data_IF_401576051737
#
_entry.id   IF_401576051737
#
_cell.length_a   1.000
_cell.length_b   1.000
_cell.length_c   1.000
_cell.angle_alpha   90.00
_cell.angle_beta   90.00
_cell.angle_gamma   90.00
#
_symmetry.space_group_name_H-M   'P 1'
#
loop_
_entity.id
_entity.type
_entity.pdbx_description
1 polymer ?
#
# COMPACT_ATOMS: atom_id res chain seq x y z
N UNK A 1 53.06 -15.29 8.36
CA UNK A 1 52.74 -14.31 6.99
C UNK A 1 51.68 -13.62 7.57
N UNK A 2 51.88 -12.77 6.82
CA UNK A 2 51.82 -11.02 7.19
C UNK A 2 49.97 -10.92 6.77
N UNK A 3 49.05 -10.57 7.53
CA UNK A 3 47.67 -10.36 7.40
C UNK A 3 47.40 -9.39 6.21
N UNK A 4 47.02 -9.66 5.55
CA UNK A 4 46.25 -8.57 4.36
C UNK A 4 45.52 -7.18 5.02
N UNK A 5 45.96 -6.07 4.50
CA UNK A 5 45.91 -4.56 4.71
C UNK A 5 45.95 -3.51 3.55
N UNK A 6 45.26 -2.82 3.41
CA UNK A 6 45.49 -1.98 2.17
C UNK A 6 44.53 -2.60 1.19
N UNK A 7 45.19 -1.70 0.10
CA UNK A 7 44.34 -2.30 -1.18
C UNK A 7 45.00 -3.46 -1.68
N UNK A 8 43.86 -4.23 -2.20
CA UNK A 8 44.02 -5.46 -2.90
C UNK A 8 43.21 -5.84 -4.09
N UNK A 9 43.40 -7.48 -4.62
CA UNK A 9 42.64 -7.71 -4.97
C UNK A 9 42.71 -9.51 -4.71
N UNK A 10 41.43 -9.86 -4.01
CA UNK A 10 41.40 -11.53 -3.81
C UNK A 10 40.47 -12.60 -4.83
N UNK A 11 41.21 -13.31 -4.91
CA UNK A 11 40.56 -14.55 -5.76
C UNK A 11 40.82 -15.48 -5.56
N UNK A 12 39.36 -16.14 -5.67
CA UNK A 12 38.82 -17.86 -4.72
C UNK A 12 38.59 -18.72 -5.88
N UNK A 13 39.21 -20.15 -5.12
CA UNK A 13 39.02 -21.21 -6.11
C UNK A 13 37.59 -21.17 -6.81
N UNK A 14 36.34 -20.51 -6.42
CA UNK A 14 35.11 -20.67 -6.57
C UNK A 14 34.74 -19.68 -7.51
N UNK A 15 35.94 -19.10 -8.25
CA UNK A 15 35.46 -17.91 -9.19
C UNK A 15 35.08 -16.69 -8.34
N UNK A 16 34.93 -16.30 -7.11
CA UNK A 16 34.55 -14.90 -6.71
C UNK A 16 35.99 -14.09 -6.94
N UNK A 17 36.10 -12.92 -7.03
CA UNK A 17 36.88 -11.84 -7.06
C UNK A 17 36.44 -10.85 -6.17
N UNK A 18 37.18 -10.09 -5.22
CA UNK A 18 37.20 -9.02 -4.58
C UNK A 18 38.23 -8.28 -4.57
N UNK A 19 37.98 -6.97 -5.23
CA UNK A 19 38.74 -5.82 -5.64
C UNK A 19 38.43 -4.57 -4.99
N UNK A 20 39.18 -4.05 -3.52
CA UNK A 20 38.89 -3.51 -2.81
C UNK A 20 40.39 -3.57 -1.65
N UNK A 21 39.65 -2.66 0.04
CA UNK A 21 40.71 -2.64 0.85
C UNK A 21 40.40 -4.05 2.27
N UNK A 22 41.34 -4.43 2.51
CA UNK A 22 41.15 -5.20 3.52
C UNK A 22 42.22 -4.26 4.86
N UNK A 23 41.55 -4.27 5.61
CA UNK A 23 42.35 -4.68 7.44
C UNK A 23 42.08 -5.81 8.12
N UNK A 24 43.65 -6.48 8.42
CA UNK A 24 43.49 -7.93 9.28
C UNK A 24 42.73 -9.28 8.98
N UNK A 25 43.17 -9.08 7.74
CA UNK A 25 42.56 -10.53 6.70
C UNK A 25 40.47 -9.99 6.16
N UNK A 26 40.36 -9.12 6.45
CA UNK A 26 39.10 -8.65 6.21
C UNK A 26 38.70 -7.49 5.49
N UNK A 27 37.47 -7.66 4.78
CA UNK A 27 37.21 -6.16 3.43
C UNK A 27 36.49 -5.50 4.79
N UNK A 28 37.17 -4.29 4.10
CA UNK A 28 37.02 -3.11 4.89
C UNK A 28 37.04 -1.82 3.89
N UNK A 29 36.06 -0.80 4.28
CA UNK A 29 35.88 0.40 3.49
C UNK A 29 34.97 -0.53 1.97
N UNK A 30 35.22 0.99 0.86
CA UNK A 30 34.88 0.77 -0.04
C UNK A 30 35.40 -0.87 -1.06
N UNK A 31 34.45 -1.24 -1.37
CA UNK A 31 34.80 -2.46 -2.27
C UNK A 31 34.25 -2.71 -3.39
N UNK A 32 34.57 -3.72 -4.34
CA UNK A 32 33.55 -4.52 -5.53
C UNK A 32 33.93 -6.19 -5.29
N UNK A 33 32.66 -6.69 -5.40
CA UNK A 33 32.73 -8.25 -4.98
C UNK A 33 32.11 -8.71 -6.13
N UNK A 34 32.74 -9.69 -7.02
CA UNK A 34 31.92 -10.21 -7.97
C UNK A 34 32.11 -12.16 -7.72
N UNK A 35 30.59 -12.18 -7.78
CA UNK A 35 30.55 -13.99 -8.09
C UNK A 35 30.07 -14.51 -8.83
N UNK A 36 30.73 -15.81 -9.22
CA UNK A 36 30.44 -16.84 -10.02
C UNK A 36 28.57 -16.93 -11.23
N UNK A 37 28.04 -16.18 -9.89
CA UNK A 37 26.36 -16.42 -10.74
C UNK A 37 26.08 -14.77 -10.93
N UNK A 38 27.04 -14.29 -11.60
CA UNK A 38 26.89 -13.03 -12.50
C UNK A 38 26.41 -11.59 -11.31
N UNK A 39 26.53 -12.22 -10.17
CA UNK A 39 26.16 -10.92 -9.01
C UNK A 39 27.56 -10.13 -8.69
N UNK A 40 27.06 -8.86 -8.97
CA UNK A 40 28.19 -8.40 -8.75
C UNK A 40 27.69 -7.31 -7.38
N UNK A 41 28.70 -6.51 -6.24
CA UNK A 41 28.34 -5.79 -5.01
C UNK A 41 29.67 -4.90 -5.50
N UNK A 42 28.97 -3.61 -5.53
CA UNK A 42 29.46 -2.13 -5.29
C UNK A 42 29.32 -1.72 -3.80
N UNK A 43 29.87 -1.44 -2.53
CA UNK A 43 29.32 -1.43 -1.68
C UNK A 43 30.69 -0.99 -0.68
N UNK A 44 30.71 -0.25 0.64
CA UNK A 44 31.27 -0.22 2.04
C UNK A 44 31.31 -1.59 2.22
N UNK A 45 32.28 -2.43 2.82
CA UNK A 45 32.31 -3.06 3.83
C UNK A 45 32.43 -2.83 5.29
N UNK A 46 32.85 -3.64 6.17
CA UNK A 46 32.98 -3.75 7.55
C UNK A 46 33.17 -4.93 8.25
N UNK A 47 34.39 -5.96 8.72
CA UNK A 47 34.48 -6.88 8.61
C UNK A 47 33.74 -8.23 8.27
N UNK A 48 34.63 -8.05 6.16
CA UNK A 48 33.61 -9.21 5.91
C UNK A 48 31.92 -8.55 4.79
N UNK A 49 31.34 -7.61 5.62
CA UNK A 49 29.66 -7.86 5.58
C UNK A 49 29.35 -6.58 4.76
N UNK A 50 28.65 -6.44 4.15
CA UNK A 50 27.96 -5.14 3.60
C UNK A 50 27.51 -4.17 4.12
N UNK A 51 27.98 -2.81 4.60
CA UNK A 51 27.87 -2.33 5.58
C UNK A 51 28.00 -0.46 5.66
N UNK A 52 27.03 0.03 5.21
CA UNK A 52 27.05 1.12 4.39
C UNK A 52 26.39 1.33 3.07
N UNK A 53 26.71 2.29 2.44
CA UNK A 53 25.45 2.76 0.99
C UNK A 53 26.20 1.73 -0.25
N UNK A 54 25.76 1.09 -0.66
CA UNK A 54 25.82 0.12 -1.96
C UNK A 54 24.72 -0.08 -2.72
N UNK A 55 25.60 -0.75 -3.91
CA UNK A 55 24.88 -1.25 -5.45
C UNK A 55 25.04 -3.03 -4.89
N UNK A 56 24.05 -3.41 -5.39
CA UNK A 56 23.78 -5.05 -5.87
C UNK A 56 23.57 -5.14 -7.08
N UNK A 57 23.77 -6.00 -7.81
CA UNK A 57 23.37 -6.30 -9.47
C UNK A 57 23.08 -8.15 -9.32
N UNK A 58 22.20 -8.04 -9.77
CA UNK A 58 22.07 -9.97 -10.19
C UNK A 58 21.89 -9.89 -11.83
N UNK A 59 23.02 -9.98 -12.62
CA UNK A 59 22.58 -10.26 -13.90
C UNK A 59 22.33 -8.78 -14.47
N UNK A 60 20.79 -9.17 -15.52
CA UNK A 60 20.16 -8.64 -15.60
C UNK A 60 18.85 -8.09 -14.90
N UNK A 61 18.34 -9.22 -13.57
CA UNK A 61 17.29 -9.30 -13.45
C UNK A 61 17.03 -8.36 -12.04
N UNK A 62 17.61 -8.15 -11.19
CA UNK A 62 17.39 -7.07 -10.34
C UNK A 62 18.61 -6.66 -9.70
N UNK A 63 18.50 -4.86 -9.34
CA UNK A 63 19.35 -4.12 -8.92
C UNK A 63 18.56 -3.40 -7.91
N UNK A 64 19.49 -3.28 -6.67
CA UNK A 64 19.12 -2.88 -5.42
C UNK A 64 20.85 -1.53 -5.12
N UNK A 65 19.86 0.10 -4.33
CA UNK A 65 20.95 0.90 -4.58
C UNK A 65 20.22 1.16 -3.22
N UNK A 66 21.14 1.18 -1.73
CA UNK A 66 21.00 1.71 -0.78
C UNK A 66 21.63 0.89 0.42
N UNK A 67 21.46 1.24 1.25
CA UNK A 67 22.37 1.36 2.93
C UNK A 67 21.73 0.04 3.24
N UNK A 68 23.23 -0.36 3.58
CA UNK A 68 23.17 -2.18 4.63
C UNK A 68 23.90 -2.07 5.54
N UNK A 69 23.42 -2.85 6.02
CA UNK A 69 23.80 -3.46 7.58
C UNK A 69 23.65 -4.55 7.79
N UNK A 70 25.51 -5.01 7.87
CA UNK A 70 25.39 -6.81 8.03
C UNK A 70 24.84 -7.26 6.94
N UNK A 71 24.92 -7.15 5.94
CA UNK A 71 24.60 -7.75 4.77
C UNK A 71 22.90 -7.71 4.24
N UNK A 72 22.21 -6.69 5.10
CA UNK A 72 20.89 -6.51 5.35
C UNK A 72 20.76 -5.39 4.84
N UNK A 73 19.60 -5.18 4.18
CA UNK A 73 18.83 -3.61 3.48
C UNK A 73 18.03 -2.72 4.92
N UNK A 74 18.65 -2.04 4.69
CA UNK A 74 18.21 -0.87 5.62
C UNK A 74 17.88 0.32 5.32
N UNK A 75 17.26 1.60 5.79
CA UNK A 75 16.61 2.86 5.44
C UNK A 75 16.36 2.62 4.48
N UNK A 76 16.71 4.07 3.74
CA UNK A 76 16.20 3.89 2.07
C UNK A 76 16.58 3.41 0.94
N UNK A 77 15.99 2.48 0.15
CA UNK A 77 16.38 2.18 -0.87
C UNK A 77 15.83 1.98 -2.37
N UNK A 78 16.54 1.80 -3.14
CA UNK A 78 15.55 1.80 -4.62
C UNK A 78 16.21 -0.06 -5.36
N UNK A 79 14.58 -0.43 -5.25
CA UNK A 79 15.22 -1.70 -6.28
C UNK A 79 14.09 -1.81 -7.37
N UNK A 80 14.77 -2.99 -8.30
CA UNK A 80 14.32 -2.92 -9.68
C UNK A 80 13.95 -4.47 -9.96
N UNK A 81 13.38 -4.89 -10.54
CA UNK A 81 13.53 -6.45 -10.92
C UNK A 81 12.82 -6.29 -12.66
N UNK A 82 13.45 -7.78 -13.30
CA UNK A 82 13.54 -8.11 -14.48
C UNK A 82 12.20 -7.41 -15.56
N UNK A 83 11.15 -7.67 -14.93
CA UNK A 83 9.83 -6.95 -15.15
C UNK A 83 9.88 -5.80 -15.21
N UNK A 84 10.54 -4.55 -14.66
CA UNK A 84 10.95 -3.73 -14.59
C UNK A 84 9.99 -3.03 -12.92
N UNK A 85 9.20 -3.60 -12.75
CA UNK A 85 8.52 -2.89 -11.17
C UNK A 85 9.53 -2.81 -10.61
N UNK A 86 9.65 -1.73 -9.65
CA UNK A 86 10.51 -1.20 -8.35
C UNK A 86 9.65 -0.55 -7.85
N UNK A 87 10.58 -0.44 -6.67
CA UNK A 87 10.06 0.00 -5.28
C UNK A 87 10.96 0.83 -4.66
N UNK A 88 11.04 2.27 -4.65
CA UNK A 88 11.64 2.96 -3.34
C UNK A 88 11.19 3.39 -2.11
N UNK A 89 11.90 3.30 -0.87
CA UNK A 89 10.98 3.59 0.29
C UNK A 89 11.84 2.85 1.18
N UNK A 90 11.57 2.28 2.49
CA UNK A 90 12.35 2.10 3.24
C UNK A 90 12.60 0.38 3.60
N UNK A 91 13.32 0.50 3.93
CA UNK A 91 13.89 -0.71 4.43
C UNK A 91 14.42 -1.19 6.07
N UNK A 92 13.75 -2.05 6.51
CA UNK A 92 14.60 -2.75 8.07
C UNK A 92 14.70 -4.07 8.22
N UNK A 93 16.06 -4.93 8.08
CA UNK A 93 16.60 -5.75 8.00
C UNK A 93 15.76 -6.40 6.47
N UNK A 94 16.11 -6.12 5.73
CA UNK A 94 15.44 -6.64 4.73
C UNK A 94 14.35 -6.90 4.05
N UNK A 95 13.83 -6.00 4.86
CA UNK A 95 11.97 -6.19 5.01
C UNK A 95 11.96 -4.79 4.53
N UNK A 96 10.58 -4.54 3.71
CA UNK A 96 9.79 -3.23 3.39
C UNK A 96 9.28 -3.15 4.45
N UNK A 97 9.52 -1.71 5.38
CA UNK A 97 9.02 -1.54 6.42
C UNK A 97 9.24 0.23 6.43
N UNK A 98 7.63 1.00 6.60
CA UNK A 98 8.08 2.86 6.90
C UNK A 98 6.65 2.79 5.51
N UNK A 99 7.39 4.02 5.12
CA UNK A 99 7.17 4.43 3.81
C UNK A 99 7.94 4.26 2.27
N UNK A 100 7.01 3.68 1.52
CA UNK A 100 7.44 3.43 0.21
C UNK A 100 6.60 3.96 -0.92
N UNK A 101 7.16 3.66 -2.17
CA UNK A 101 6.54 3.85 -3.50
C UNK A 101 6.67 2.55 -4.12
N UNK A 102 5.98 1.99 -4.86
CA UNK A 102 6.02 0.67 -5.50
C UNK A 102 5.02 0.84 -7.24
N UNK A 103 5.96 0.56 -7.96
CA UNK A 103 5.39 0.68 -9.02
C UNK A 103 5.33 -0.84 -10.17
N UNK A 104 4.30 -1.45 -10.60
CA UNK A 104 4.32 -2.60 -10.71
C UNK A 104 4.40 -2.27 -12.79
N UNK A 105 4.85 -3.47 -12.91
CA UNK A 105 5.15 -3.99 -14.82
C UNK A 105 3.86 -3.32 -15.05
N UNK A 106 2.80 -3.35 -14.76
CA UNK A 106 1.54 -3.28 -15.44
C UNK A 106 0.85 -1.71 -15.82
N UNK A 107 2.01 -0.80 -14.79
CA UNK A 107 1.66 0.42 -14.74
C UNK A 107 1.04 1.19 -13.07
N UNK A 108 0.48 -0.07 -12.73
CA UNK A 108 -0.29 0.26 -11.19
C UNK A 108 0.85 0.64 -10.10
N UNK A 109 0.45 1.57 -9.34
CA UNK A 109 1.34 2.20 -8.10
C UNK A 109 0.93 2.35 -6.84
N UNK A 110 1.45 1.89 -5.91
CA UNK A 110 1.20 2.44 -4.47
C UNK A 110 2.67 3.26 -3.66
N UNK A 111 1.57 4.19 -3.53
CA UNK A 111 2.31 5.47 -2.44
C UNK A 111 1.62 5.28 -0.68
N UNK A 112 2.57 4.43 -0.35
CA UNK A 112 1.98 4.58 1.28
C UNK A 112 2.95 3.76 2.34
N UNK A 113 2.48 3.52 3.47
CA UNK A 113 2.73 2.52 4.45
C UNK A 113 2.94 0.95 4.41
N UNK A 114 4.52 0.32 4.06
CA UNK A 114 4.79 -0.48 4.27
C UNK A 114 5.37 -1.62 5.58
N UNK A 115 4.27 -2.51 5.58
CA UNK A 115 4.80 -3.71 7.00
C UNK A 115 4.85 -4.81 6.62
N UNK A 116 6.03 -5.84 6.90
CA UNK A 116 6.38 -6.69 6.67
C UNK A 116 6.74 -7.47 5.12
N UNK A 117 7.08 -6.50 4.12
CA UNK A 117 7.06 -6.45 2.99
C UNK A 117 5.35 -6.50 2.25
N UNK A 118 4.42 -6.08 3.16
CA UNK A 118 2.80 -5.90 2.84
C UNK A 118 2.17 -4.62 2.58
N UNK A 119 1.60 -4.20 1.53
CA UNK A 119 0.83 -2.96 2.29
C UNK A 119 0.19 -3.44 2.94
N UNK A 120 -0.01 -1.84 4.32
CA UNK A 120 -0.50 -1.98 5.49
C UNK A 120 -0.24 -0.29 5.32
N UNK A 121 -1.56 0.08 6.91
CA UNK A 121 -1.78 1.23 7.16
C UNK A 121 -2.15 2.25 5.78
N UNK A 122 -1.82 3.59 6.06
CA UNK A 122 -2.69 4.69 5.09
C UNK A 122 -1.61 4.60 3.81
N UNK A 123 -2.32 4.87 2.45
CA UNK A 123 -1.93 4.77 0.97
C UNK A 123 -2.85 4.93 0.18
N UNK A 124 -1.80 5.18 -1.15
CA UNK A 124 -2.40 5.47 -2.38
C UNK A 124 -2.51 4.28 -3.58
N UNK A 125 -3.47 3.78 -3.96
CA UNK A 125 -3.38 2.79 -4.98
C UNK A 125 -4.03 3.36 -6.80
N UNK A 126 -3.00 3.56 -7.05
CA UNK A 126 -3.49 3.98 -8.56
C UNK A 126 -3.53 2.43 -9.10
N UNK A 127 -4.32 2.38 -10.05
CA UNK A 127 -5.10 0.95 -10.92
C UNK A 127 -4.66 1.60 -11.92
N UNK A 128 -3.48 0.52 -13.01
CA UNK A 128 -4.16 0.12 -14.38
C UNK A 128 -4.72 0.76 -15.07
N UNK A 129 -6.54 0.81 -14.63
CA UNK A 129 -6.88 1.03 -15.60
C UNK A 129 -7.42 2.68 -15.31
N UNK A 130 -6.55 3.46 -14.42
CA UNK A 130 -7.31 4.88 -13.92
C UNK A 130 -7.95 4.69 -13.41
N UNK A 131 -8.36 3.78 -12.18
CA UNK A 131 -9.07 4.15 -10.86
C UNK A 131 -7.84 3.78 -10.07
N UNK A 132 -8.73 4.89 -8.54
CA UNK A 132 -7.68 5.01 -7.50
C UNK A 132 -8.41 5.04 -6.10
N UNK A 133 -7.59 3.89 -4.96
CA UNK A 133 -8.31 4.09 -3.68
C UNK A 133 -7.30 4.96 -3.04
N UNK A 134 -8.01 5.36 -1.82
CA UNK A 134 -6.91 6.20 -0.71
C UNK A 134 -7.88 6.34 -0.11
N UNK A 135 -6.81 5.25 1.17
CA UNK A 135 -7.71 4.81 2.99
C UNK A 135 -6.60 3.92 3.12
N UNK A 136 -6.88 3.46 4.33
CA UNK A 136 -6.55 2.19 5.15
C UNK A 136 -6.52 1.05 4.25
N UNK A 137 -5.37 0.39 4.89
CA UNK A 137 -5.16 -0.99 4.55
C UNK A 137 -4.56 -2.37 5.69
N UNK A 138 -4.69 -2.95 5.17
CA UNK A 138 -4.75 -4.60 6.16
C UNK A 138 -4.21 -5.48 5.40
N UNK A 139 -2.69 -6.28 5.25
CA UNK A 139 -2.49 -7.42 4.74
C UNK A 139 -3.14 -7.19 2.84
N UNK A 140 -2.59 -6.22 2.34
CA UNK A 140 -1.98 -5.93 1.01
C UNK A 140 -4.08 -5.22 0.40
N UNK A 141 -5.27 -5.51 1.70
CA UNK A 141 -6.87 -5.62 1.28
C UNK A 141 -7.02 -4.19 1.92
N UNK A 142 -8.02 -3.14 1.24
CA UNK A 142 -8.87 -2.31 1.83
C UNK A 142 -9.39 -2.77 2.33
N UNK A 143 -8.87 -1.73 4.13
CA UNK A 143 -9.71 -2.25 5.44
C UNK A 143 -9.78 -0.92 6.10
N UNK A 144 -10.77 -0.75 6.89
CA UNK A 144 -11.20 0.68 7.39
C UNK A 144 -11.43 1.45 6.48
N UNK A 145 -11.14 2.82 6.46
CA UNK A 145 -11.80 3.93 5.90
C UNK A 145 -11.14 4.68 4.69
N UNK A 146 -11.91 5.17 3.69
CA UNK A 146 -11.15 5.63 2.24
C UNK A 146 -11.57 5.79 1.35
N UNK A 147 -11.56 6.76 0.66
CA UNK A 147 -12.13 6.71 -0.99
C UNK A 147 -11.73 5.79 -2.28
N UNK A 148 -12.54 5.31 -3.16
CA UNK A 148 -11.87 5.06 -4.10
C UNK A 148 -13.41 5.66 -5.78
N UNK A 149 -12.32 6.12 -5.98
CA UNK A 149 -12.68 6.71 -7.48
C UNK A 149 -12.30 5.80 -8.93
N UNK A 150 -13.90 5.81 -9.33
CA UNK A 150 -13.69 5.36 -10.97
C UNK A 150 -13.50 6.33 -11.78
N UNK A 151 -12.80 5.60 -13.30
CA UNK A 151 -12.48 6.44 -14.32
C UNK A 151 -13.92 7.62 -14.42
N UNK A 152 -15.04 6.20 -14.89
CA UNK A 152 -16.11 7.61 -14.98
C UNK A 152 -16.71 8.49 -14.05
N UNK A 153 -15.91 9.07 -13.16
CA UNK A 153 -16.52 10.36 -11.76
C UNK A 153 -17.02 9.63 -11.05
N UNK A 154 -17.50 8.46 -11.10
CA UNK A 154 -17.81 8.17 -9.41
C UNK A 154 -17.48 7.92 -8.57
N UNK A 155 -17.80 7.85 -7.10
CA UNK A 155 -16.78 7.91 -6.12
C UNK A 155 -17.55 6.79 -5.08
N UNK A 156 -16.63 6.61 -4.04
CA UNK A 156 -17.55 5.80 -3.00
C UNK A 156 -16.26 6.51 -1.64
N UNK A 157 -16.70 7.09 -0.98
CA UNK A 157 -16.33 7.41 0.28
C UNK A 157 -16.98 6.70 1.51
N UNK A 158 -16.22 5.61 2.00
CA UNK A 158 -16.77 4.49 3.23
C UNK A 158 -15.78 3.62 3.60
N UNK A 159 -16.42 2.95 4.33
CA UNK A 159 -15.84 1.83 5.16
C UNK A 159 -15.14 0.75 4.16
N UNK A 160 -14.39 0.35 4.32
CA UNK A 160 -14.48 -1.40 3.85
C UNK A 160 -13.62 -2.71 4.93
N UNK A 161 -14.21 -3.87 3.99
CA UNK A 161 -13.13 -5.04 5.01
C UNK A 161 -12.86 -5.69 3.76
N UNK A 162 -12.12 -6.13 3.75
CA UNK A 162 -11.42 -7.14 3.02
C UNK A 162 -11.48 -6.82 1.48
N UNK A 163 -11.49 -5.64 0.96
CA UNK A 163 -11.35 -5.04 -0.27
C UNK A 163 -13.41 -4.75 -0.38
N UNK A 164 -13.88 -5.28 0.07
CA UNK A 164 -15.61 -5.21 -0.11
C UNK A 164 -16.06 -3.51 0.64
N UNK A 165 -16.66 -2.90 0.50
CA UNK A 165 -17.72 -1.96 1.48
C UNK A 165 -18.34 -2.64 2.28
N UNK A 166 -17.99 -2.32 3.20
CA UNK A 166 -18.85 -2.34 4.31
C UNK A 166 -19.18 -1.29 6.02
N UNK A 167 -20.28 -1.27 6.28
CA UNK A 167 -20.69 -0.48 7.23
C UNK A 167 -21.26 0.82 6.77
N UNK A 168 -20.89 1.94 6.38
CA UNK A 168 -21.60 3.27 6.78
C UNK A 168 -20.19 3.91 5.23
N UNK A 169 -21.11 4.30 4.33
CA UNK A 169 -20.62 5.00 3.04
C UNK A 169 -21.50 5.76 2.44
N UNK A 170 -20.66 7.03 1.74
CA UNK A 170 -21.40 7.75 0.62
C UNK A 170 -21.13 7.36 -0.91
N UNK A 171 -21.92 6.84 -1.69
CA UNK A 171 -21.42 6.61 -2.97
C UNK A 171 -22.19 8.07 -4.23
N UNK A 172 -21.28 8.17 -4.83
CA UNK A 172 -21.67 9.21 -5.20
C UNK A 172 -21.70 8.63 -7.08
N UNK A 173 -22.60 9.37 -7.77
CA UNK A 173 -23.16 8.89 -8.80
C UNK A 173 -22.88 10.26 -10.39
N UNK A 174 -22.80 9.78 -11.52
CA UNK A 174 -22.55 10.72 -12.72
C UNK A 174 -23.61 11.96 -12.83
N UNK A 175 -24.76 11.44 -12.20
CA UNK A 175 -25.95 12.78 -12.18
C UNK A 175 -26.20 13.18 -11.20
N UNK A 176 -25.16 13.51 -10.34
CA UNK A 176 -25.17 14.30 -9.71
C UNK A 176 -25.40 13.71 -8.45
N UNK A 177 -26.29 12.80 -8.10
CA UNK A 177 -27.24 11.96 -7.22
C UNK A 177 -25.90 10.90 -6.55
N UNK A 178 -26.41 11.02 -5.34
CA UNK A 178 -25.50 10.39 -4.11
C UNK A 178 -26.45 9.60 -3.15
N UNK A 179 -25.88 7.98 -3.16
CA UNK A 179 -26.71 7.31 -2.24
C UNK A 179 -25.96 7.28 -0.54
N UNK A 180 -26.25 7.63 0.47
CA UNK A 180 -25.92 7.76 1.79
C UNK A 180 -26.36 6.36 2.23
N UNK A 181 -25.29 5.44 2.95
CA UNK A 181 -26.26 4.31 3.72
C UNK A 181 -25.40 3.43 4.01
N UNK A 182 -25.91 2.12 4.36
CA UNK A 182 -25.37 0.90 4.55
C UNK A 182 -24.79 0.21 3.86
N UNK A 183 -23.88 -0.58 3.49
CA UNK A 183 -23.12 -1.72 2.76
C UNK A 183 -23.15 -2.97 3.60
N UNK A 184 -22.78 -4.20 2.93
CA UNK A 184 -23.00 -5.17 3.27
C UNK A 184 -21.99 -6.54 2.43
N UNK A 185 -20.71 -6.43 2.29
CA UNK A 185 -20.28 -7.38 1.25
C UNK A 185 -20.03 -6.81 -0.13
N UNK A 186 -20.00 -5.55 -0.29
CA UNK A 186 -19.97 -4.70 -1.30
C UNK A 186 -21.20 -4.01 -1.76
N UNK A 187 -22.38 -4.53 -1.33
CA UNK A 187 -23.76 -4.06 -1.24
C UNK A 187 -24.28 -3.56 -0.82
N UNK A 188 -25.40 -2.43 -1.40
CA UNK A 188 -26.09 -1.76 -0.30
C UNK A 188 -27.33 -2.60 0.67
N UNK A 189 -27.24 -2.55 1.73
CA UNK A 189 -27.77 -3.43 2.59
C UNK A 189 -28.19 -2.68 3.78
N UNK A 190 -29.56 -2.51 4.49
CA UNK A 190 -29.26 -1.40 5.76
C UNK A 190 -30.26 -0.29 4.92
N UNK A 191 -30.24 0.96 6.12
CA UNK A 191 -31.15 1.77 5.97
C UNK A 191 -30.49 2.65 4.65
N UNK A 192 -30.35 3.49 4.00
CA UNK A 192 -29.99 4.81 3.37
C UNK A 192 -30.99 5.74 2.64
N UNK A 193 -30.22 7.01 2.47
CA UNK A 193 -30.54 7.92 1.44
C UNK A 193 -30.27 8.15 0.20
N UNK A 194 -31.07 8.51 -0.88
CA UNK A 194 -31.21 8.89 -2.10
C UNK A 194 -30.96 10.05 -2.05
N UNK A 195 -29.87 11.05 -2.49
CA UNK A 195 -29.88 12.49 -2.89
C UNK A 195 -29.93 12.76 -4.27
N UNK A 196 -30.80 13.74 -4.82
CA UNK A 196 -30.20 14.13 -6.15
C UNK A 196 -30.91 15.81 -6.16
N UNK A 197 -30.12 17.07 -5.86
CA UNK A 197 -31.00 18.20 -6.31
C UNK A 197 -31.42 18.38 -4.82
N UNK A 198 -32.62 18.87 -4.68
CA UNK A 198 -33.22 18.58 -3.61
C UNK A 198 -34.46 17.42 -3.20
N UNK A 199 -34.14 16.87 -3.91
CA UNK A 199 -35.00 15.26 -3.65
C UNK A 199 -34.24 14.27 -3.14
N UNK A 200 -35.24 14.10 -2.16
CA UNK A 200 -34.34 13.34 -0.75
C UNK A 200 -35.08 12.02 -0.77
N UNK A 201 -34.65 10.70 -0.65
CA UNK A 201 -35.84 9.55 -0.95
C UNK A 201 -34.81 8.74 0.66
N UNK A 202 -36.04 8.47 1.40
CA UNK A 202 -35.75 7.76 2.40
C UNK A 202 -36.14 6.10 1.99
N UNK A 203 -35.17 5.46 1.75
CA UNK A 203 -35.03 3.44 1.70
C UNK A 203 -34.29 2.59 2.32
N UNK A 204 -34.81 1.16 2.68
CA UNK A 204 -33.91 0.18 3.01
C UNK A 204 -33.65 -0.53 1.97
N UNK A 205 -32.49 -1.20 1.71
CA UNK A 205 -32.23 -1.98 1.02
C UNK A 205 -31.38 -3.59 1.53
N UNK A 206 -32.03 -4.56 0.84
CA UNK A 206 -31.32 -5.94 1.41
C UNK A 206 -30.52 -6.23 0.04
N UNK A 207 -28.89 -6.44 -0.16
CA UNK A 207 -28.89 -7.49 -0.72
C UNK A 207 -28.08 -6.74 -2.58
N UNK A 208 -28.48 -5.32 -1.92
CA UNK A 208 -28.16 -4.26 -3.32
C UNK A 208 -29.55 -3.81 -3.75
N UNK A 209 -30.46 -4.27 -3.57
CA UNK A 209 -31.94 -4.37 -3.75
C UNK A 209 -32.89 -4.00 -3.10
N UNK A 210 -33.60 -2.81 -3.57
CA UNK A 210 -34.47 -1.63 -2.72
C UNK A 210 -35.38 -2.25 -2.69
N UNK A 211 -36.15 -2.62 -1.08
CA UNK A 211 -36.73 -3.29 -0.83
C UNK A 211 -38.48 -2.07 -0.74
N UNK A 212 -37.84 -0.79 0.14
CA UNK A 212 -39.46 -0.16 0.38
C UNK A 212 -38.67 1.26 0.44
N UNK A 213 -39.82 2.31 0.11
CA UNK A 213 -39.51 3.93 0.23
C UNK A 213 -40.06 4.18 1.10
N UNK A 214 -39.99 5.23 2.05
CA UNK A 214 -40.81 6.06 2.90
C UNK A 214 -41.13 6.57 2.31
N UNK A 215 -42.83 7.51 3.27
CA UNK A 215 -42.68 8.77 2.30
C UNK A 215 -41.81 9.55 2.99
N UNK A 216 -41.50 9.96 4.28
CA UNK A 216 -40.68 11.14 4.55
C UNK A 216 -39.69 11.01 5.82
N UNK A 217 -38.96 11.70 6.13
CA UNK A 217 -37.35 11.26 7.32
C UNK A 217 -38.32 10.43 8.64
N UNK A 218 -39.96 10.94 8.71
CA UNK A 218 -40.33 10.81 10.46
C UNK A 218 -40.78 9.14 9.82
N UNK A 219 -41.21 8.68 8.80
CA UNK A 219 -41.77 7.00 8.82
C UNK A 219 -40.29 6.65 9.31
N UNK A 220 -39.69 7.32 7.82
CA UNK A 220 -38.04 6.09 7.87
C UNK A 220 -37.53 6.10 9.24
N UNK A 221 -37.60 7.18 10.40
CA UNK A 221 -37.10 7.09 11.44
C UNK A 221 -37.62 6.16 12.91
N UNK A 222 -38.92 6.45 12.40
CA UNK A 222 -40.43 5.41 13.13
C UNK A 222 -40.25 3.84 12.96
N UNK A 223 -40.17 3.92 11.81
CA UNK A 223 -40.04 2.19 11.49
C UNK A 223 -39.36 1.45 12.05
N UNK A 224 -37.79 2.35 12.39
CA UNK A 224 -36.48 1.86 12.73
C UNK A 224 -36.54 1.69 14.01
N UNK A 225 -37.46 2.94 15.29
CA UNK A 225 -37.17 2.45 16.03
C UNK A 225 -37.77 1.17 17.05
N UNK A 226 -38.88 0.53 15.89
CA UNK A 226 -39.20 -0.50 16.85
C UNK A 226 -38.58 -1.95 16.37
N UNK A 227 -37.24 -2.16 15.72
CA UNK A 227 -36.55 -2.90 15.34
C UNK A 227 -35.43 -3.48 15.97
N UNK A 228 -34.54 -2.15 15.80
CA UNK A 228 -33.01 -2.28 16.33
C UNK A 228 -32.39 -1.04 16.68
N UNK A 229 -32.78 -1.19 18.26
CA UNK A 229 -31.84 0.50 18.74
C UNK A 229 -30.50 0.01 18.77
N UNK A 230 -29.61 -0.77 17.88
CA UNK A 230 -28.29 -0.43 17.62
C UNK A 230 -27.92 0.47 16.85
N UNK A 231 -28.56 1.19 16.22
CA UNK A 231 -27.88 2.06 15.24
C UNK A 231 -28.58 3.34 15.48
N UNK A 232 -29.25 3.79 16.80
CA UNK A 232 -29.64 5.09 16.67
C UNK A 232 -28.36 6.28 17.11
N UNK A 233 -27.53 6.00 17.29
CA UNK A 233 -26.47 6.65 17.70
C UNK A 233 -25.22 6.87 16.27
N UNK A 234 -25.63 5.85 15.28
CA UNK A 234 -24.80 5.84 14.04
C UNK A 234 -25.00 6.83 13.26
N UNK A 235 -26.64 7.08 13.29
CA UNK A 235 -27.02 7.87 12.54
C UNK A 235 -27.25 9.36 12.82
N UNK A 236 -26.36 9.64 13.92
CA UNK A 236 -26.40 11.43 14.38
C UNK A 236 -24.95 11.75 13.32
N UNK A 237 -25.50 12.00 12.21
CA UNK A 237 -25.11 12.81 11.11
C UNK A 237 -23.98 13.41 12.22
N UNK A 238 -22.53 13.62 11.39
CA UNK A 238 -21.67 15.04 12.02
C UNK A 238 -22.73 16.19 11.20
N UNK A 239 -23.06 16.80 12.15
CA UNK A 239 -24.15 18.30 11.89
C UNK A 239 -22.97 19.12 10.55
N UNK A 240 -22.07 18.83 10.28
CA UNK A 240 -20.53 19.64 9.94
C UNK A 240 -20.08 18.82 8.79
N UNK A 241 -21.03 17.97 8.08
CA UNK A 241 -20.53 16.95 7.12
C UNK A 241 -21.03 18.43 5.70
N UNK A 242 -20.30 19.55 5.81
CA UNK A 242 -20.46 20.21 4.22
C UNK A 242 -20.12 19.22 3.34
N UNK A 243 -21.17 18.92 2.66
CA UNK A 243 -21.12 18.97 1.36
C UNK A 243 -20.70 19.95 0.43
N UNK A 244 -19.56 19.33 -0.50
CA UNK A 244 -19.36 20.68 -1.44
C UNK A 244 -19.97 20.64 -2.39
#
# INVERSE_FOLDING_TARGET
MGKKHGFGIEEVDNGHKFIGMFSHDKKKGWGELYKNNNEIIKSYFKEDKMNGFGEYLKGKNVSYYGYWENDKQIGIGYEIWIDSSNYFGEYNNGIKEGIGTYLWSDNSKYEGEWKDNNIYGFGIYYFSDGRMYSGEWKNQKMNGYGEFCWIDGKKYLGFYKEDQREGFGIHYLLDESFYIGFWKEGKKNGMGKYIKGKIIKYGVWINGKKEKWFNDEEDFYENFQSKEIKYKNIFQWPDNLYLP
#
